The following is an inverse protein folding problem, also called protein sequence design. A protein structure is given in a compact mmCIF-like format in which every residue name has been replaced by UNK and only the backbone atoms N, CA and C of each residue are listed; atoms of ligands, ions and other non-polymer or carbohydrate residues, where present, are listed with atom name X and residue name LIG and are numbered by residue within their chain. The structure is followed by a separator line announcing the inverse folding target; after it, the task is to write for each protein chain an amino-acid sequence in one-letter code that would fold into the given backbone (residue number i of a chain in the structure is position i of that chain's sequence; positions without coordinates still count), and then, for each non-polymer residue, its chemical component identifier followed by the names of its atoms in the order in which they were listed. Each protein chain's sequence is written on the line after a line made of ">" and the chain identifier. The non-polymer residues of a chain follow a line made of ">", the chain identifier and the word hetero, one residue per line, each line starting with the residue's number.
data_IF_393428079231
#
_entry.id   IF_393428079231
#
_cell.length_a   1.000
_cell.length_b   1.000
_cell.length_c   1.000
_cell.angle_alpha   90.00
_cell.angle_beta   90.00
_cell.angle_gamma   90.00
#
_symmetry.space_group_name_H-M   'P 1'
#
loop_
_entity.id
_entity.type
_entity.pdbx_description
1 polymer ?
#
# COMPACT_ATOMS: atom_id res chain seq x y z
N UNK A 1 -12.90 1.63 -10.49
CA UNK A 1 -14.22 1.07 -9.72
C UNK A 1 -14.42 -0.25 -10.01
N UNK A 2 -13.78 -0.94 -9.61
CA UNK A 2 -14.12 -2.48 -9.73
C UNK A 2 -15.20 -2.97 -8.35
N UNK A 3 -16.32 -3.80 -9.19
CA UNK A 3 -17.34 -3.49 -8.35
C UNK A 3 -17.07 -4.76 -6.78
N UNK A 4 -17.84 -4.70 -5.56
CA UNK A 4 -17.08 -4.87 -4.29
C UNK A 4 -16.75 -6.85 -4.50
N UNK A 5 -18.05 -6.99 -4.92
CA UNK A 5 -18.38 -8.68 -5.49
C UNK A 5 -17.30 -9.33 -6.69
N UNK A 6 -16.01 -8.60 -7.23
CA UNK A 6 -15.10 -8.93 -8.06
C UNK A 6 -13.84 -8.92 -7.05
N UNK A 7 -14.02 -7.38 -6.35
CA UNK A 7 -12.40 -7.69 -5.77
C UNK A 7 -12.58 -8.70 -5.14
N UNK A 8 -12.86 -9.24 -4.13
CA UNK A 8 -13.47 -10.41 -3.08
C UNK A 8 -13.17 -11.94 -4.14
N UNK A 9 -13.59 -11.76 -4.81
CA UNK A 9 -13.22 -13.46 -6.11
C UNK A 9 -11.66 -13.02 -6.80
N UNK A 10 -11.66 -12.12 -7.07
CA UNK A 10 -10.60 -11.46 -6.93
C UNK A 10 -9.42 -12.08 -6.62
N UNK A 11 -9.20 -12.01 -5.27
CA UNK A 11 -8.42 -12.54 -4.20
C UNK A 11 -8.44 -13.86 -3.94
N UNK A 12 -9.63 -14.53 -4.40
CA UNK A 12 -9.87 -15.85 -4.05
C UNK A 12 -9.33 -16.29 -5.57
N UNK A 13 -9.07 -15.88 -6.67
CA UNK A 13 -8.63 -16.33 -7.67
C UNK A 13 -6.66 -16.16 -7.61
N UNK A 14 -6.37 -15.46 -6.84
CA UNK A 14 -5.10 -14.83 -6.44
C UNK A 14 -4.17 -15.74 -5.80
N UNK A 15 -5.04 -15.97 -4.62
CA UNK A 15 -4.52 -17.36 -3.23
C UNK A 15 -4.73 -18.61 -3.60
N UNK A 16 -5.38 -18.99 -5.05
CA UNK A 16 -5.28 -20.52 -5.53
C UNK A 16 -4.30 -20.46 -6.27
N UNK A 17 -4.34 -19.63 -7.47
CA UNK A 17 -3.01 -19.29 -7.94
C UNK A 17 -1.83 -19.44 -7.49
N UNK A 18 -1.32 -19.05 -6.45
CA UNK A 18 -0.41 -18.68 -5.42
C UNK A 18 -0.30 -20.64 -4.87
N UNK A 19 -1.00 -20.64 -4.92
CA UNK A 19 -1.16 -22.63 -4.00
C UNK A 19 -0.53 -23.15 -5.43
N UNK A 20 -1.09 -23.01 -6.51
CA UNK A 20 -0.61 -23.40 -7.68
C UNK A 20 0.67 -23.82 -7.92
N UNK A 21 1.07 -22.23 -8.27
CA UNK A 21 2.62 -21.98 -8.47
C UNK A 21 3.32 -22.93 -7.30
N UNK A 22 2.98 -23.20 -5.57
CA UNK A 22 3.78 -23.75 -5.42
C UNK A 22 3.39 -24.66 -5.10
N UNK A 23 3.16 -25.35 -5.78
CA UNK A 23 2.94 -27.04 -6.14
C UNK A 23 1.64 -27.84 -5.58
N UNK A 24 0.98 -26.48 -4.74
CA UNK A 24 -0.26 -27.21 -3.55
C UNK A 24 -1.49 -27.61 -4.75
N UNK A 25 -1.59 -29.02 -4.80
CA UNK A 25 -2.32 -29.64 -5.80
C UNK A 25 -4.23 -29.34 -4.52
N UNK A 26 -4.39 -28.86 -3.55
CA UNK A 26 -5.67 -28.57 -2.96
C UNK A 26 -6.17 -27.04 -3.65
N UNK A 27 -5.14 -26.53 -4.81
CA UNK A 27 -5.59 -25.41 -5.45
C UNK A 27 -7.12 -26.21 -6.61
N UNK A 28 -8.02 -25.00 -6.58
CA UNK A 28 -9.08 -25.31 -7.02
C UNK A 28 -8.81 -24.47 -8.39
N UNK A 29 -7.86 -24.16 -9.27
CA UNK A 29 -7.86 -23.04 -10.04
C UNK A 29 -7.13 -24.32 -11.17
N UNK A 30 -7.40 -23.94 -12.20
CA UNK A 30 -7.48 -24.92 -13.88
C UNK A 30 -6.27 -24.16 -14.64
N UNK A 31 -5.40 -24.58 -15.29
CA UNK A 31 -4.98 -24.07 -16.32
C UNK A 31 -5.56 -23.49 -17.27
N UNK A 32 -6.74 -23.97 -17.74
CA UNK A 32 -7.82 -22.89 -18.44
C UNK A 32 -8.38 -21.98 -18.05
N UNK A 33 -8.77 -21.87 -16.55
CA UNK A 33 -8.70 -20.69 -15.78
C UNK A 33 -7.62 -19.84 -15.66
N UNK A 34 -6.70 -20.00 -15.60
CA UNK A 34 -5.33 -18.95 -15.51
C UNK A 34 -5.25 -18.61 -16.52
N UNK A 35 -5.32 -19.60 -18.24
CA UNK A 35 -5.08 -18.70 -19.38
C UNK A 35 -6.30 -17.03 -19.96
N UNK A 36 -7.15 -18.10 -19.26
CA UNK A 36 -8.56 -17.19 -19.74
C UNK A 36 -8.46 -15.81 -18.64
N UNK A 37 -7.89 -15.95 -17.69
CA UNK A 37 -7.45 -14.53 -16.93
C UNK A 37 -6.17 -13.61 -16.69
N UNK A 38 -5.60 -14.57 -17.87
CA UNK A 38 -4.03 -13.84 -18.26
C UNK A 38 -4.52 -12.92 -19.88
N UNK A 39 -5.57 -13.70 -20.60
CA UNK A 39 -5.73 -12.69 -21.48
C UNK A 39 -7.04 -11.51 -21.32
N UNK A 40 -7.38 -11.51 -20.08
CA UNK A 40 -8.12 -10.29 -20.00
C UNK A 40 -6.81 -9.12 -19.14
N UNK A 41 -5.56 -9.70 -18.87
CA UNK A 41 -4.87 -8.75 -18.70
C UNK A 41 -5.38 -8.63 -16.85
N UNK A 42 -5.57 -9.71 -16.08
CA UNK A 42 -5.72 -10.02 -15.04
C UNK A 42 -4.12 -10.27 -14.23
N UNK A 43 -3.79 -9.42 -13.76
CA UNK A 43 -2.64 -9.74 -12.46
C UNK A 43 -2.48 -10.61 -11.56
N UNK A 44 -1.81 -11.38 -11.35
CA UNK A 44 -1.74 -12.28 -10.42
C UNK A 44 -1.74 -11.90 -9.07
N UNK A 45 -0.76 -10.88 -8.90
CA UNK A 45 0.33 -9.91 -8.02
C UNK A 45 -1.30 -10.16 -6.73
N UNK A 46 -1.25 -10.66 -5.83
CA UNK A 46 -1.81 -10.69 -4.77
C UNK A 46 -0.55 -9.90 -3.95
N UNK A 47 -0.42 -8.65 -4.24
CA UNK A 47 0.46 -8.12 -3.67
C UNK A 47 0.27 -8.37 -2.01
N UNK A 48 1.04 -8.56 -1.64
CA UNK A 48 1.61 -9.00 -0.04
C UNK A 48 1.40 -7.57 0.59
N UNK A 49 0.74 -7.41 1.99
CA UNK A 49 1.34 -6.21 2.64
C UNK A 49 2.16 -5.89 2.89
N UNK A 50 3.47 -6.19 2.41
CA UNK A 50 4.44 -5.46 2.36
C UNK A 50 5.12 -4.97 0.60
N UNK A 51 4.49 -5.82 0.49
CA UNK A 51 4.29 -5.22 -1.71
C UNK A 51 3.86 -3.91 -1.26
N UNK A 52 2.14 -3.73 -0.91
CA UNK A 52 1.74 -2.34 -0.95
C UNK A 52 2.53 -1.90 0.07
N UNK A 53 2.92 -2.16 0.90
CA UNK A 53 3.67 -1.01 1.64
C UNK A 53 4.68 -0.43 1.12
N UNK A 54 5.64 -1.65 -0.04
CA UNK A 54 7.24 -0.88 -0.41
C UNK A 54 6.15 -0.07 -1.93
N UNK A 55 5.41 -0.21 -2.11
CA UNK A 55 4.85 0.73 -3.81
C UNK A 55 4.35 1.69 -3.42
N UNK A 56 4.00 2.12 -1.93
CA UNK A 56 3.91 3.26 -1.23
C UNK A 56 4.69 4.49 -0.75
N UNK A 57 5.64 3.72 -0.12
CA UNK A 57 6.90 3.92 0.20
C UNK A 57 7.92 4.68 -1.23
N UNK A 58 7.31 4.02 -2.48
CA UNK A 58 8.24 4.50 -3.48
C UNK A 58 7.21 5.57 -4.28
N UNK A 59 6.11 5.86 -3.63
CA UNK A 59 5.14 6.82 -4.70
C UNK A 59 5.69 7.53 -3.43
N UNK A 60 6.31 7.93 -2.44
CA UNK A 60 6.02 8.85 -1.19
C UNK A 60 7.40 9.47 -1.65
N UNK A 61 8.71 8.77 -2.24
CA UNK A 61 9.81 8.75 -2.27
C UNK A 61 9.77 9.91 -3.56
N UNK A 62 9.00 9.52 -4.80
CA UNK A 62 8.58 10.42 -5.79
C UNK A 62 7.86 11.89 -5.20
N UNK A 63 7.52 11.58 -4.31
CA UNK A 63 6.61 12.93 -4.27
C UNK A 63 7.56 13.73 -3.56
N UNK A 64 8.69 13.17 -2.53
CA UNK A 64 9.68 13.85 -1.76
C UNK A 64 10.49 14.61 -2.95
N UNK A 65 11.18 13.71 -3.94
CA UNK A 65 11.80 14.11 -5.23
C UNK A 65 11.48 15.41 -5.81
N UNK A 66 9.62 15.48 -5.70
CA UNK A 66 8.69 16.63 -6.48
C UNK A 66 8.77 18.14 -5.58
N UNK A 67 8.30 18.17 -4.05
CA UNK A 67 7.80 18.76 -3.06
C UNK A 67 8.93 18.97 -2.35
N UNK A 68 9.88 18.49 -2.47
CA UNK A 68 10.97 18.21 -1.08
C UNK A 68 10.97 18.35 0.22
N UNK A 69 9.48 17.26 0.81
CA UNK A 69 8.94 17.11 2.02
C UNK A 69 8.24 16.17 2.08
N UNK A 70 7.95 15.64 3.31
CA UNK A 70 6.74 14.56 3.55
C UNK A 70 5.44 14.89 3.53
N UNK A 71 5.35 15.62 3.88
CA UNK A 71 3.74 16.39 4.56
C UNK A 71 2.82 16.35 3.53
N UNK A 72 2.79 14.95 3.33
CA UNK A 72 1.26 14.56 2.31
C UNK A 72 0.37 14.66 3.06
N UNK A 73 -0.63 15.03 2.62
CA UNK A 73 -2.38 14.94 2.94
C UNK A 73 -3.34 13.92 2.71
N UNK A 74 -4.22 13.97 3.79
CA UNK A 74 -4.85 12.80 3.14
C UNK A 74 -6.25 13.20 2.03
N UNK A 75 -5.82 14.55 1.94
CA UNK A 75 -6.90 14.95 0.61
C UNK A 75 -5.80 15.40 -0.57
N UNK A 76 -4.52 15.34 -0.59
CA UNK A 76 -4.08 15.51 -1.74
C UNK A 76 -4.58 14.80 -3.17
N UNK A 77 -5.11 15.79 -4.10
CA UNK A 77 -5.77 15.37 -5.04
C UNK A 77 -5.08 14.11 -6.02
N UNK A 78 -3.67 14.72 -6.34
CA UNK A 78 -3.36 13.78 -7.10
C UNK A 78 -3.36 12.19 -7.03
N UNK A 79 -2.93 11.91 -5.23
CA UNK A 79 -3.04 10.62 -5.17
C UNK A 79 -3.32 10.44 -3.62
N UNK A 80 -4.79 10.71 -3.31
CA UNK A 80 -5.52 10.76 -2.09
C UNK A 80 -4.94 8.91 -1.14
N UNK A 81 -4.84 8.20 -1.99
CA UNK A 81 -4.35 6.63 -1.21
C UNK A 81 -2.80 7.18 -0.87
N UNK A 82 -1.56 8.22 -1.16
CA UNK A 82 -0.55 7.74 -0.45
C UNK A 82 -1.07 8.92 0.54
N UNK A 83 -1.26 10.03 0.60
CA UNK A 83 -1.96 10.60 1.90
C UNK A 83 -2.22 10.39 3.31
N UNK A 84 -3.38 8.91 2.81
CA UNK A 84 -3.70 8.40 3.54
C UNK A 84 -3.10 7.34 3.85
N UNK A 85 -1.98 6.95 3.63
CA UNK A 85 -1.04 6.02 3.28
C UNK A 85 -0.11 6.21 4.69
N UNK A 86 0.37 7.63 4.34
CA UNK A 86 1.32 8.55 4.84
C UNK A 86 0.95 9.00 6.78
N UNK A 87 -0.26 9.33 6.81
CA UNK A 87 -1.36 9.14 8.14
C UNK A 87 -1.37 8.25 8.51
N UNK A 88 -1.65 6.72 8.34
CA UNK A 88 -1.22 5.37 8.83
C UNK A 88 -0.13 5.52 9.79
N UNK A 89 1.11 5.30 8.86
CA UNK A 89 2.44 5.02 9.13
C UNK A 89 2.54 6.01 10.50
N UNK A 90 2.38 7.60 10.70
CA UNK A 90 2.21 8.12 11.73
C UNK A 90 1.53 7.80 12.81
N UNK A 91 0.16 7.20 12.89
CA UNK A 91 -0.73 6.23 13.98
C UNK A 91 -0.37 5.65 14.21
N UNK A 92 0.29 4.51 13.41
CA UNK A 92 0.82 2.81 13.76
C UNK A 92 2.59 3.34 14.60
N UNK A 93 3.13 4.54 13.93
CA UNK A 93 4.19 5.10 14.97
C UNK A 93 4.22 5.51 16.25
N UNK A 94 3.10 6.25 16.26
CA UNK A 94 2.33 6.51 17.16
C UNK A 94 1.96 5.40 18.80
N UNK A 95 1.24 4.19 18.01
CA UNK A 95 0.85 3.76 18.91
C UNK A 95 2.15 2.78 19.43
N UNK A 96 2.95 2.78 18.69
CA UNK A 96 4.71 2.31 18.80
C UNK A 96 5.04 2.55 19.70
N UNK A 97 5.05 3.78 20.39
CA UNK A 97 5.85 4.67 21.18
C UNK A 97 5.34 4.75 22.23
N UNK A 98 3.76 4.64 22.38
CA UNK A 98 2.66 4.02 23.58
C UNK A 98 2.77 2.95 24.01
N UNK A 99 3.83 1.81 23.72
CA UNK A 99 3.77 0.42 24.17
C UNK A 99 3.25 -0.89 23.17
N UNK A 100 2.60 -0.13 22.69
CA UNK A 100 1.05 -1.21 21.97
C UNK A 100 1.49 -1.56 20.78
N UNK A 101 1.83 -3.49 20.88
CA UNK A 101 2.64 -4.29 20.37
C UNK A 101 1.37 -4.46 19.24
N UNK A 102 0.11 -3.88 19.14
CA UNK A 102 -0.66 -4.55 18.15
C UNK A 102 -0.16 -3.53 16.62
N UNK A 103 1.06 -2.72 17.08
CA UNK A 103 1.30 -1.96 15.81
C UNK A 103 2.04 -2.73 14.75
N UNK A 104 1.80 -2.36 13.26
CA UNK A 104 2.23 -2.90 11.93
C UNK A 104 3.73 -2.09 11.99
N UNK A 105 3.95 -1.09 12.52
CA UNK A 105 5.59 -0.72 12.38
C UNK A 105 6.25 -1.40 12.77
N UNK A 106 7.29 -1.32 11.71
CA UNK A 106 8.77 -2.26 12.37
C UNK A 106 9.70 -1.69 12.23
N UNK A 107 10.82 -1.92 12.46
CA UNK A 107 12.43 -1.25 12.47
C UNK A 107 12.66 -0.58 11.52
N UNK A 108 12.38 -1.70 10.41
CA UNK A 108 13.17 -1.51 9.04
C UNK A 108 11.63 -0.27 7.78
N UNK A 109 10.82 -0.24 8.85
CA UNK A 109 9.88 0.59 8.03
C UNK A 109 10.27 2.20 8.57
N UNK A 110 10.66 1.77 9.94
CA UNK A 110 11.09 3.26 10.31
C UNK A 110 12.54 3.71 10.09
N UNK A 111 12.96 3.20 10.16
CA UNK A 111 14.38 3.19 9.12
C UNK A 111 14.43 4.06 7.82
N UNK A 112 13.64 2.92 6.85
CA UNK A 112 13.24 3.56 5.57
C UNK A 112 12.54 4.92 5.69
N UNK A 113 11.30 5.05 6.39
CA UNK A 113 10.76 6.60 6.66
C UNK A 113 11.66 7.53 6.99
N UNK A 114 12.31 7.34 7.73
CA UNK A 114 13.53 8.15 8.42
C UNK A 114 14.59 8.77 7.25
N UNK A 115 15.22 7.58 6.34
CA UNK A 115 16.12 7.99 5.37
C UNK A 115 15.70 8.70 4.66
N UNK A 116 14.15 9.19 4.21
CA UNK A 116 13.53 9.98 3.14
C UNK A 116 13.13 11.50 4.27
N UNK A 117 13.40 11.60 5.53
CA UNK A 117 13.10 12.52 6.56
C UNK A 117 11.65 12.84 6.01
N UNK A 118 11.13 11.37 6.83
CA UNK A 118 9.57 11.44 6.84
C UNK A 118 9.52 12.26 8.23
N UNK A 119 8.48 13.32 8.57
CA UNK A 119 8.07 13.83 9.53
C UNK A 119 6.77 12.86 9.96
N UNK A 120 6.94 12.45 11.54
CA UNK A 120 6.04 11.98 12.26
C UNK A 120 5.32 13.23 13.12
N UNK A 121 5.38 13.55 13.37
CA UNK A 121 4.62 14.65 13.92
C UNK A 121 3.75 15.60 13.09
N UNK A 122 3.88 15.54 12.09
CA UNK A 122 2.96 16.12 11.19
C UNK A 122 1.16 15.58 11.34
N UNK A 123 0.76 16.78 11.69
CA UNK A 123 -0.99 16.08 12.00
C UNK A 123 -1.74 17.58 10.56
N UNK A 124 -2.60 16.55 9.53
CA UNK A 124 -3.01 17.09 8.35
C UNK A 124 -4.01 18.11 9.23
N UNK A 125 -3.88 19.39 8.83
CA UNK A 125 -4.96 19.89 9.39
C UNK A 125 -6.57 20.15 8.56
N UNK A 126 -7.84 20.90 8.62
CA UNK A 126 -9.23 20.48 7.73
C UNK A 126 -8.28 21.02 6.59
N UNK A 127 -8.03 22.19 6.50
CA UNK A 127 -8.18 22.87 4.95
C UNK A 127 -6.28 23.81 5.10
N UNK A 128 -5.90 22.83 4.33
CA UNK A 128 -4.26 23.64 3.96
C UNK A 128 -4.03 22.58 2.39
N UNK A 129 -3.54 23.71 1.18
CA UNK A 129 -3.45 23.18 0.12
C UNK A 129 -1.91 22.74 0.34
N UNK A 130 -1.35 21.56 0.53
CA UNK A 130 -0.09 21.21 0.43
C UNK A 130 0.09 20.39 -0.84
N UNK A 131 1.53 20.68 -1.45
CA UNK A 131 1.79 20.24 -2.63
C UNK A 131 0.78 20.61 -3.79
N UNK A 132 0.65 22.31 -4.02
CA UNK A 132 -0.28 22.25 -5.55
C UNK A 132 1.28 22.58 -6.41
N UNK A 133 1.45 21.05 -7.14
CA UNK A 133 2.23 20.63 -8.25
C UNK A 133 1.22 21.94 -9.20
N UNK A 134 2.39 23.10 -10.40
CA UNK A 134 1.95 24.17 -10.92
C UNK A 134 1.36 23.34 -12.11
#
# INVERSE_FOLDING_TARGET
>A
NSPPRLGKWMDKQRRYYKKFKDGDLSSNITEYRIERLNKVGCEWKSASYENQWKERYKELVTFVEKCGHTRVSSDFPENPSLGNWAYRQRLEYKQLQKGDLSSKMTSDRIESLEKIGFEWDFVPGPRRKICATL
#
